data_IF_422818319505
#
_entry.id   IF_422818319505
#
_cell.length_a   1.000
_cell.length_b   1.000
_cell.length_c   1.000
_cell.angle_alpha   90.00
_cell.angle_beta   90.00
_cell.angle_gamma   90.00
#
_symmetry.space_group_name_H-M   'P 1'
#
loop_
_entity.id
_entity.type
_entity.pdbx_description
1 polymer ?
#
# COMPACT_ATOMS: atom_id res chain seq x y z
N UNK A 1 -19.79 59.33 7.26
CA UNK A 1 -19.62 58.62 7.56
C UNK A 1 -19.38 57.56 7.25
N UNK A 2 -18.31 56.80 7.79
CA UNK A 2 -17.43 56.08 7.09
C UNK A 2 -18.06 54.36 7.59
N UNK A 3 -18.37 53.35 7.20
CA UNK A 3 -19.14 52.76 7.51
C UNK A 3 -17.93 51.13 7.57
N UNK A 4 -17.08 50.76 8.67
CA UNK A 4 -15.85 49.92 8.78
C UNK A 4 -16.80 48.50 8.29
N UNK A 5 -15.93 47.94 7.32
CA UNK A 5 -17.21 46.55 7.40
C UNK A 5 -16.08 45.39 7.89
N UNK A 6 -16.54 44.77 9.10
CA UNK A 6 -15.30 43.46 9.83
C UNK A 6 -16.04 42.40 9.13
N UNK A 7 -14.75 41.85 8.24
CA UNK A 7 -14.90 40.35 7.68
C UNK A 7 -14.17 39.93 8.82
N UNK A 8 -15.15 38.39 9.24
CA UNK A 8 -15.08 37.59 10.38
C UNK A 8 -14.94 36.15 9.27
N UNK A 9 -13.48 35.66 9.68
CA UNK A 9 -13.47 34.17 8.78
C UNK A 9 -14.01 32.91 9.68
N UNK A 10 -14.97 32.51 8.89
CA UNK A 10 -15.80 31.14 8.73
C UNK A 10 -14.03 30.09 9.44
N UNK A 11 -13.58 29.41 10.30
CA UNK A 11 -13.17 28.36 10.46
C UNK A 11 -14.03 27.26 10.10
N UNK A 12 -13.63 25.97 9.46
CA UNK A 12 -14.50 25.36 8.95
C UNK A 12 -13.55 23.97 10.14
N UNK A 13 -14.00 23.52 10.81
CA UNK A 13 -13.50 22.05 11.64
C UNK A 13 -13.75 20.86 10.99
N UNK A 14 -12.93 20.04 10.50
CA UNK A 14 -12.80 18.95 9.95
C UNK A 14 -12.43 17.98 10.77
N UNK A 15 -13.63 17.33 11.26
CA UNK A 15 -13.90 16.04 12.13
C UNK A 15 -13.10 15.41 11.36
N UNK A 16 -12.27 14.30 11.59
CA UNK A 16 -11.89 13.29 11.53
C UNK A 16 -11.88 11.99 12.06
N UNK A 17 -12.93 11.26 11.44
CA UNK A 17 -13.35 10.07 12.42
C UNK A 17 -12.33 8.89 12.16
N UNK A 18 -11.84 8.69 13.07
CA UNK A 18 -10.61 7.88 13.60
C UNK A 18 -11.44 6.52 14.12
N UNK A 19 -11.28 5.49 13.03
CA UNK A 19 -12.13 3.66 13.15
C UNK A 19 -10.51 3.67 14.65
N UNK A 20 -11.24 2.82 15.54
CA UNK A 20 -10.59 2.15 16.42
C UNK A 20 -9.50 0.96 15.71
N UNK A 21 -8.27 0.63 16.27
CA UNK A 21 -7.62 -0.30 15.71
C UNK A 21 -8.21 -1.70 16.40
N UNK A 22 -8.29 -2.76 15.57
CA UNK A 22 -8.82 -3.83 15.72
C UNK A 22 -7.47 -4.42 16.97
N UNK A 23 -8.37 -5.31 17.70
CA UNK A 23 -7.42 -5.59 18.84
C UNK A 23 -6.50 -6.97 18.37
N UNK A 24 -5.04 -6.58 17.82
CA UNK A 24 -4.35 -7.95 17.54
C UNK A 24 -4.01 -8.83 19.11
N UNK A 25 -4.30 -9.90 19.11
CA UNK A 25 -4.14 -10.83 19.97
C UNK A 25 -2.71 -11.24 20.13
N UNK A 26 -2.66 -11.12 21.33
CA UNK A 26 -0.77 -11.17 21.71
C UNK A 26 -0.49 -12.50 21.34
N UNK A 27 0.91 -13.02 21.16
CA UNK A 27 1.68 -13.88 20.58
C UNK A 27 1.68 -14.32 22.23
N UNK A 28 1.05 -16.15 21.84
CA UNK A 28 1.39 -16.96 23.26
C UNK A 28 3.08 -17.01 22.93
N UNK A 29 3.81 -16.61 24.02
CA UNK A 29 5.07 -17.50 24.51
C UNK A 29 5.33 -18.60 24.44
N UNK A 30 5.70 -19.21 23.65
CA UNK A 30 6.08 -20.87 23.83
C UNK A 30 7.22 -21.09 24.24
N UNK A 31 7.61 -21.01 25.13
CA UNK A 31 9.12 -21.27 25.85
C UNK A 31 9.98 -22.42 25.53
N UNK A 32 11.11 -21.90 24.93
CA UNK A 32 12.14 -22.91 24.60
C UNK A 32 12.55 -24.02 25.14
N UNK A 33 12.21 -24.90 25.65
CA UNK A 33 12.64 -26.45 25.63
C UNK A 33 13.36 -26.95 24.88
N UNK A 34 14.58 -27.21 25.50
CA UNK A 34 16.01 -27.93 24.58
C UNK A 34 15.73 -29.37 24.62
N UNK A 35 15.56 -29.40 23.50
CA UNK A 35 15.25 -31.44 22.92
C UNK A 35 16.80 -31.95 22.63
N UNK A 36 17.32 -32.62 23.73
CA UNK A 36 18.37 -33.83 23.26
C UNK A 36 17.75 -34.73 22.37
N UNK A 37 18.54 -34.83 21.66
CA UNK A 37 18.49 -35.96 20.97
C UNK A 37 17.42 -37.30 20.46
N UNK A 38 16.21 -37.32 19.04
CA UNK A 38 16.75 -38.29 18.28
C UNK A 38 15.38 -38.86 17.58
N UNK A 39 14.99 -38.63 16.80
CA UNK A 39 14.08 -39.98 15.84
C UNK A 39 12.82 -39.50 16.08
N UNK A 40 12.14 -38.88 14.67
CA UNK A 40 10.82 -39.43 14.09
C UNK A 40 10.52 -38.59 13.19
N UNK A 41 10.90 -38.60 11.99
CA UNK A 41 10.58 -38.07 10.52
C UNK A 41 9.36 -38.13 9.99
N UNK A 42 8.04 -38.12 11.20
CA UNK A 42 6.42 -38.05 10.45
C UNK A 42 6.12 -36.76 10.83
N UNK A 43 6.74 -35.96 9.23
CA UNK A 43 6.17 -34.43 9.19
C UNK A 43 4.47 -34.83 8.24
N UNK A 44 3.49 -34.80 9.33
CA UNK A 44 2.14 -35.10 8.63
C UNK A 44 1.54 -35.02 7.05
N UNK A 45 1.95 -36.36 6.65
CA UNK A 45 1.67 -35.69 4.88
C UNK A 45 0.41 -35.48 4.88
N UNK A 46 -0.54 -35.23 5.96
CA UNK A 46 -1.76 -34.55 5.58
C UNK A 46 -2.05 -33.03 5.49
N UNK A 47 -0.98 -32.72 6.02
CA UNK A 47 -1.15 -30.85 6.14
C UNK A 47 -0.51 -30.74 4.40
N UNK A 48 0.27 -31.16 3.46
CA UNK A 48 0.56 -30.76 2.31
C UNK A 48 -0.60 -31.30 1.35
N UNK A 49 -1.27 -32.35 1.92
CA UNK A 49 -2.31 -32.61 0.75
C UNK A 49 -4.13 -32.04 0.57
N UNK A 50 -4.17 -31.22 1.54
CA UNK A 50 -5.03 -30.07 1.36
C UNK A 50 -4.54 -28.76 0.21
N UNK A 51 -3.12 -28.95 -0.28
CA UNK A 51 -2.82 -27.58 -0.47
C UNK A 51 -2.52 -28.47 -2.28
N UNK A 52 -2.74 -29.81 -2.27
CA UNK A 52 -2.73 -29.87 -3.80
C UNK A 52 -3.87 -30.26 -4.78
N UNK A 53 -5.17 -30.45 -4.04
CA UNK A 53 -6.07 -30.22 -5.00
C UNK A 53 -7.15 -29.37 -5.20
N UNK A 54 -6.64 -28.15 -5.61
CA UNK A 54 -7.21 -26.62 -6.16
C UNK A 54 -6.38 -26.23 -7.16
N UNK A 55 -6.67 -26.51 -8.40
CA UNK A 55 -7.08 -25.86 -9.50
C UNK A 55 -5.38 -24.80 -10.11
N UNK A 56 -4.35 -25.42 -10.38
CA UNK A 56 -3.12 -24.52 -10.52
C UNK A 56 -3.11 -23.27 -10.36
N UNK A 57 -3.25 -22.70 -8.99
CA UNK A 57 -3.09 -21.05 -8.41
C UNK A 57 -1.91 -20.93 -8.84
N UNK A 58 -1.44 -20.49 -9.34
CA UNK A 58 0.38 -19.91 -9.32
C UNK A 58 0.40 -19.34 -8.11
N UNK A 59 1.04 -19.02 -7.01
CA UNK A 59 0.91 -18.61 -6.05
C UNK A 59 2.65 -17.79 -6.45
N UNK A 60 1.68 -16.29 -6.45
CA UNK A 60 3.48 -15.63 -6.82
C UNK A 60 4.05 -14.94 -5.56
N UNK A 61 4.96 -15.20 -5.79
CA UNK A 61 6.00 -14.50 -4.10
C UNK A 61 6.40 -13.28 -4.62
N UNK A 62 6.31 -12.46 -4.20
CA UNK A 62 6.70 -10.98 -4.12
C UNK A 62 7.43 -10.47 -2.96
N UNK A 63 8.95 -10.53 -3.68
CA UNK A 63 9.67 -9.33 -2.99
C UNK A 63 9.78 -8.01 -2.91
N UNK A 64 8.82 -7.42 -1.77
CA UNK A 64 7.96 -6.12 -0.94
C UNK A 64 8.98 -5.03 -1.33
N UNK A 65 10.01 -4.89 -0.86
CA UNK A 65 11.61 -4.22 -0.85
C UNK A 65 11.28 -3.91 -2.15
N UNK A 66 12.24 -4.65 -2.80
CA UNK A 66 12.55 -5.05 -4.43
C UNK A 66 11.41 -4.38 -5.21
N UNK A 67 10.06 -4.59 -5.30
CA UNK A 67 8.84 -4.42 -6.06
C UNK A 67 8.72 -2.82 -5.91
N UNK A 68 9.00 -2.29 -4.30
CA UNK A 68 8.60 -0.84 -3.97
C UNK A 68 9.49 0.35 -4.36
N UNK A 69 10.54 -0.72 -4.43
CA UNK A 69 11.80 0.43 -5.04
C UNK A 69 11.80 0.64 -6.82
N UNK A 70 11.44 -0.58 -7.35
CA UNK A 70 10.49 -0.71 -9.08
C UNK A 70 9.92 0.22 -8.91
N UNK A 71 8.89 0.55 -8.27
CA UNK A 71 7.73 1.17 -9.04
C UNK A 71 8.19 2.71 -8.68
N UNK A 72 9.41 3.32 -7.12
CA UNK A 72 9.77 4.56 -7.08
C UNK A 72 10.67 5.13 -8.11
N UNK A 73 11.77 3.93 -8.97
CA UNK A 73 12.47 4.01 -10.04
C UNK A 73 11.64 4.13 -11.23
N UNK A 74 11.00 3.41 -11.39
CA UNK A 74 10.31 3.41 -13.16
C UNK A 74 9.33 4.55 -12.60
N UNK A 75 8.64 5.54 -11.51
CA UNK A 75 8.03 6.81 -11.46
C UNK A 75 9.04 7.79 -11.54
N UNK A 76 9.99 7.91 -10.78
CA UNK A 76 11.03 8.66 -10.85
C UNK A 76 11.44 8.94 -12.47
N UNK A 77 11.57 7.89 -13.09
CA UNK A 77 12.77 7.95 -14.79
C UNK A 77 10.77 8.76 -14.90
N UNK A 78 10.45 8.33 -15.17
CA UNK A 78 9.09 8.76 -16.12
C UNK A 78 8.89 10.14 -15.87
N UNK A 79 8.89 10.68 -14.55
CA UNK A 79 8.29 12.40 -14.23
C UNK A 79 9.75 13.11 -14.17
N UNK A 80 10.61 12.62 -15.22
CA UNK A 80 11.79 13.12 -15.72
C UNK A 80 11.79 13.53 -16.96
N UNK A 81 11.02 13.00 -17.57
CA UNK A 81 10.51 12.76 -19.26
C UNK A 81 9.22 13.39 -19.09
N UNK A 82 7.93 13.30 -18.33
CA UNK A 82 6.54 13.50 -18.61
C UNK A 82 6.31 14.64 -17.40
N UNK A 83 4.98 15.54 -17.92
CA UNK A 83 4.77 16.06 -16.90
C UNK A 83 3.40 14.99 -16.13
N UNK A 84 3.68 15.79 -14.52
CA UNK A 84 2.73 14.53 -13.51
C UNK A 84 1.15 14.66 -14.17
N UNK A 85 0.44 15.11 -14.86
CA UNK A 85 -0.74 15.59 -15.73
C UNK A 85 -0.62 14.38 -16.12
N UNK A 86 0.74 13.26 -17.01
CA UNK A 86 0.56 12.14 -18.02
C UNK A 86 0.90 11.03 -17.32
N UNK A 87 1.30 11.08 -16.25
CA UNK A 87 1.18 10.05 -15.70
C UNK A 87 0.86 8.92 -15.01
N UNK A 88 0.37 8.13 -14.69
CA UNK A 88 -1.25 7.53 -14.27
C UNK A 88 -0.97 5.69 -13.69
N UNK A 89 -1.29 5.46 -12.77
CA UNK A 89 -1.23 4.27 -12.00
C UNK A 89 -2.14 3.37 -12.22
N UNK A 90 -1.72 2.34 -12.81
CA UNK A 90 -3.20 0.89 -12.88
C UNK A 90 -2.78 0.19 -11.39
N UNK A 91 -4.00 -0.03 -10.81
CA UNK A 91 -4.19 -1.10 -9.93
C UNK A 91 -4.83 -2.49 -10.60
N UNK A 92 -4.46 -3.74 -9.92
CA UNK A 92 -5.25 -5.08 -10.04
C UNK A 92 -6.20 -4.88 -10.34
N UNK A 93 -7.22 -4.30 -9.25
CA UNK A 93 -8.50 -4.29 -9.53
C UNK A 93 -9.40 -3.60 -10.73
N UNK A 94 -8.49 -2.84 -11.59
CA UNK A 94 -8.75 -2.48 -12.77
C UNK A 94 -9.05 -1.35 -13.03
N UNK A 95 -8.49 0.10 -11.68
CA UNK A 95 -8.76 1.05 -10.90
C UNK A 95 -7.23 1.68 -11.71
N UNK A 96 -7.86 2.90 -12.13
CA UNK A 96 -6.59 3.90 -13.19
C UNK A 96 -6.82 5.07 -12.17
N UNK A 97 -5.34 5.72 -11.74
CA UNK A 97 -5.07 6.55 -11.04
C UNK A 97 -4.06 7.46 -11.86
N UNK A 98 -4.53 9.00 -12.49
CA UNK A 98 -4.04 9.75 -13.70
C UNK A 98 -3.78 11.17 -12.49
N UNK A 99 -2.78 12.14 -12.77
CA UNK A 99 -2.47 13.17 -12.15
C UNK A 99 -1.70 13.01 -11.33
N UNK A 100 -0.88 11.89 -11.14
CA UNK A 100 0.02 11.72 -10.09
C UNK A 100 1.30 12.37 -9.97
N UNK A 101 1.88 13.44 -8.93
CA UNK A 101 2.22 14.00 -8.62
C UNK A 101 3.64 13.82 -7.81
N UNK A 102 3.44 12.90 -6.79
CA UNK A 102 4.28 12.30 -5.89
C UNK A 102 4.07 11.06 -5.52
N UNK A 103 5.08 10.05 -5.18
CA UNK A 103 4.68 8.79 -4.62
C UNK A 103 5.94 8.56 -3.41
N UNK A 104 5.91 7.79 -2.56
CA UNK A 104 6.04 8.13 -1.09
C UNK A 104 6.07 6.33 -0.36
N UNK A 105 6.86 5.98 -0.52
CA UNK A 105 6.94 4.52 0.67
C UNK A 105 6.45 4.88 1.69
N UNK A 106 5.97 3.99 2.62
CA UNK A 106 5.27 3.80 3.69
C UNK A 106 5.36 2.87 4.27
N UNK A 107 5.17 2.26 5.62
CA UNK A 107 5.30 1.03 6.55
C UNK A 107 6.05 -0.17 5.82
N UNK A 108 7.53 0.62 5.92
CA UNK A 108 8.79 -0.53 5.23
C UNK A 108 8.15 -0.66 4.18
N UNK A 109 7.90 -0.03 2.85
CA UNK A 109 7.56 -0.69 1.52
C UNK A 109 6.77 -0.83 1.22
N UNK A 110 5.62 -1.71 2.33
CA UNK A 110 4.58 -2.34 2.38
C UNK A 110 3.34 -1.44 1.57
N UNK A 111 3.29 -0.15 1.99
CA UNK A 111 2.26 0.60 1.36
C UNK A 111 2.77 1.83 0.45
N UNK A 112 2.34 2.47 -0.52
CA UNK A 112 2.37 3.20 -0.83
C UNK A 112 1.57 4.26 -1.06
N UNK A 113 1.86 5.76 -0.74
CA UNK A 113 1.26 6.92 -0.23
C UNK A 113 1.49 7.69 -2.05
N UNK A 114 0.57 7.67 -2.57
CA UNK A 114 0.41 8.33 -3.78
C UNK A 114 -0.40 10.14 -3.63
N UNK A 115 0.24 11.03 -4.33
CA UNK A 115 -0.25 12.09 -4.33
C UNK A 115 -1.05 12.35 -5.74
N UNK A 116 -2.40 12.76 -5.52
CA UNK A 116 -3.01 13.16 -6.94
C UNK A 116 -3.48 14.67 -7.21
N UNK A 117 -2.84 15.48 -7.98
CA UNK A 117 -3.03 16.75 -8.48
C UNK A 117 -4.71 16.66 -8.95
N UNK A 118 -5.67 17.10 -8.19
CA UNK A 118 -7.09 17.10 -8.66
C UNK A 118 -7.89 18.82 -9.33
N UNK A 119 -8.99 19.36 -9.57
CA UNK A 119 -9.51 20.55 -9.54
C UNK A 119 -9.57 21.12 -8.42
N UNK A 120 -10.08 20.03 -7.52
CA UNK A 120 -10.42 20.10 -5.77
C UNK A 120 -9.15 20.37 -5.23
N UNK A 121 -8.13 20.50 -5.37
CA UNK A 121 -6.63 20.56 -4.97
C UNK A 121 -5.94 19.26 -5.08
N UNK A 122 -5.14 18.69 -4.26
CA UNK A 122 -4.20 17.43 -3.81
C UNK A 122 -4.92 16.82 -2.78
N UNK A 123 -5.41 15.27 -3.49
CA UNK A 123 -5.56 14.09 -2.83
C UNK A 123 -4.70 13.16 -2.41
N UNK A 124 -4.56 12.66 -1.33
CA UNK A 124 -3.76 11.52 -0.99
C UNK A 124 -4.18 9.87 -0.93
N UNK A 125 -4.03 9.09 -2.06
CA UNK A 125 -3.93 8.03 -1.09
C UNK A 125 -3.30 6.63 -0.90
N UNK A 126 -3.77 5.80 -0.35
CA UNK A 126 -2.58 5.12 0.33
C UNK A 126 -2.72 3.59 -0.25
N UNK A 127 -1.68 2.89 -0.83
CA UNK A 127 -2.33 1.50 -1.44
C UNK A 127 -1.46 0.41 -0.95
N UNK A 128 -1.49 -0.79 -0.85
CA UNK A 128 -0.62 -1.63 -1.03
C UNK A 128 0.38 -1.89 -2.06
N UNK A 129 1.85 -2.12 -1.87
CA UNK A 129 2.28 -2.39 -3.07
C UNK A 129 1.96 -2.79 -4.01
N UNK A 130 1.60 -4.81 -3.67
CA UNK A 130 1.49 -5.51 -4.67
C UNK A 130 -0.03 -5.21 -5.10
N UNK A 131 -0.92 -4.38 -4.64
CA UNK A 131 -1.84 -3.60 -5.53
C UNK A 131 -1.95 -2.78 -7.02
N UNK A 132 -0.56 -2.82 -6.97
CA UNK A 132 0.33 -1.72 -8.25
C UNK A 132 0.44 -2.91 -9.14
N UNK A 133 -0.27 -2.45 -10.17
CA UNK A 133 -0.43 -3.59 -11.50
C UNK A 133 1.28 -2.97 -12.38
N UNK A 134 1.01 -1.82 -12.76
CA UNK A 134 1.92 -0.91 -13.20
C UNK A 134 1.68 1.23 -12.90
N UNK A 135 2.73 1.24 -13.98
CA UNK A 135 2.74 2.89 -14.09
C UNK A 135 2.71 2.69 -15.49
N UNK A 136 2.03 3.80 -16.25
CA UNK A 136 2.25 4.22 -17.28
C UNK A 136 2.45 6.16 -17.39
N UNK A 137 2.77 6.42 -18.89
CA UNK A 137 2.89 8.01 -19.01
C UNK A 137 2.58 7.56 -20.60
N UNK A 138 1.37 8.85 -21.02
CA UNK A 138 1.01 8.87 -21.84
C UNK A 138 1.77 10.74 -22.93
#
# INVERSE_FOLDING_TARGET
>A
MQFLLLIIPYFLTTTIQINPPKKTQEPTIIQEEKTDVSKDVAVSQNTIKALTDSTNKSIMIIDIDKRTQDIINVFNNLKKEFSYAQISIKLYDGTILTNISDITPAQDGTMIILKQNTNQGTKQFAFFTEDIKGITAF
#
